data_IF_119555611682
#
_entry.id   IF_119555611682
#
_cell.length_a   1.000
_cell.length_b   1.000
_cell.length_c   1.000
_cell.angle_alpha   90.00
_cell.angle_beta   90.00
_cell.angle_gamma   90.00
#
_symmetry.space_group_name_H-M   'P 1'
#
loop_
_entity.id
_entity.type
_entity.pdbx_description
1 polymer ?
#
# COMPACT_ATOMS: atom_id res chain seq x y z
N UNK A 1 -37.48 8.54 16.83
CA UNK A 1 -36.90 7.39 16.17
C UNK A 1 -35.39 7.09 16.29
N UNK A 2 -34.70 6.25 16.97
CA UNK A 2 -33.37 5.98 16.91
C UNK A 2 -32.94 5.18 16.00
N UNK A 3 -32.41 5.49 14.57
CA UNK A 3 -31.76 4.40 13.98
C UNK A 3 -30.45 4.47 14.50
N UNK A 4 -30.62 3.56 15.19
CA UNK A 4 -29.01 3.07 15.94
C UNK A 4 -28.74 1.75 15.35
N UNK A 5 -27.68 1.29 15.27
CA UNK A 5 -27.17 -0.43 15.27
C UNK A 5 -26.11 -0.66 16.45
N UNK A 6 -26.98 -1.52 17.03
CA UNK A 6 -26.61 -2.28 18.18
C UNK A 6 -25.42 -3.30 17.82
N UNK A 7 -23.98 -2.59 18.33
CA UNK A 7 -22.92 -3.96 18.32
C UNK A 7 -22.93 -4.53 19.52
N UNK A 8 -22.52 -6.03 19.68
CA UNK A 8 -22.16 -6.61 20.55
C UNK A 8 -21.12 -5.84 21.63
N UNK A 9 -21.39 -6.55 22.79
CA UNK A 9 -19.97 -5.48 23.79
C UNK A 9 -18.56 -6.24 23.58
N UNK A 10 -17.69 -5.17 23.42
CA UNK A 10 -16.25 -5.13 22.76
C UNK A 10 -15.60 -4.50 23.10
N UNK A 11 -14.02 -5.30 23.47
CA UNK A 11 -13.27 -4.66 23.93
C UNK A 11 -12.56 -2.87 23.04
N UNK A 12 -12.23 -2.42 23.57
CA UNK A 12 -12.13 -0.74 22.91
C UNK A 12 -11.15 -0.96 21.62
N UNK A 13 -10.07 -2.56 22.03
CA UNK A 13 -8.84 -2.18 21.41
C UNK A 13 -9.18 -3.07 19.98
N UNK A 14 -10.41 -4.12 20.06
CA UNK A 14 -10.58 -4.80 19.38
C UNK A 14 -11.89 -4.38 18.71
N UNK A 15 -12.26 -3.19 18.88
CA UNK A 15 -13.31 -2.11 18.19
C UNK A 15 -12.54 -1.18 17.02
N UNK A 16 -11.40 -0.69 17.89
CA UNK A 16 -10.62 0.42 17.16
C UNK A 16 -9.83 -0.79 16.34
N UNK A 17 -9.58 -1.79 16.19
CA UNK A 17 -8.85 -2.69 15.21
C UNK A 17 -9.98 -3.03 14.09
N UNK A 18 -11.39 -3.18 14.44
CA UNK A 18 -12.27 -3.65 13.29
C UNK A 18 -12.74 -2.80 12.59
N UNK A 19 -12.91 -1.50 13.49
CA UNK A 19 -13.31 -0.05 12.73
C UNK A 19 -11.86 0.44 11.50
N UNK A 20 -10.79 0.31 12.12
CA UNK A 20 -9.85 0.45 11.38
C UNK A 20 -9.87 -0.22 10.32
N UNK A 21 -9.94 -1.53 10.17
CA UNK A 21 -9.61 -2.30 9.13
C UNK A 21 -10.82 -2.53 7.75
N UNK A 22 -12.55 -2.10 9.06
CA UNK A 22 -13.33 -1.71 8.04
C UNK A 22 -13.41 -0.35 7.35
N UNK A 23 -12.74 0.42 7.97
CA UNK A 23 -12.14 2.13 6.89
C UNK A 23 -11.80 1.46 5.50
N UNK A 24 -10.45 0.61 5.96
CA UNK A 24 -9.77 0.72 4.75
C UNK A 24 -10.24 -0.84 3.84
N UNK A 25 -11.23 -1.61 4.12
CA UNK A 25 -11.69 -2.55 3.63
C UNK A 25 -12.73 -1.69 2.18
N UNK A 26 -13.12 -0.82 2.91
CA UNK A 26 -14.28 -0.24 1.84
C UNK A 26 -13.79 0.65 1.37
N UNK A 27 -12.53 0.97 1.20
CA UNK A 27 -11.69 1.68 0.15
C UNK A 27 -10.96 0.66 -0.91
N UNK A 28 -10.70 -0.68 -0.60
CA UNK A 28 -9.87 -1.86 -1.39
C UNK A 28 -11.03 -2.12 -2.14
N UNK A 29 -10.43 -2.14 -3.82
CA UNK A 29 -11.31 -3.00 -4.77
C UNK A 29 -10.70 -4.45 -5.18
N UNK A 30 -11.53 -5.30 -4.90
CA UNK A 30 -11.62 -6.41 -5.42
C UNK A 30 -11.39 -6.82 -7.04
N UNK A 31 -11.62 -5.85 -7.39
CA UNK A 31 -11.64 -6.19 -9.39
C UNK A 31 -10.44 -5.59 -9.74
N UNK A 32 -9.46 -4.36 -8.47
CA UNK A 32 -8.43 -4.06 -9.10
C UNK A 32 -7.39 -4.30 -8.21
N UNK A 33 -7.29 -4.50 -7.01
CA UNK A 33 -5.98 -5.21 -6.23
C UNK A 33 -5.82 -3.99 -5.23
N UNK A 34 -6.41 -2.39 -5.33
CA UNK A 34 -6.17 -1.77 -5.00
C UNK A 34 -7.10 -0.71 -4.45
N UNK A 35 -6.37 0.07 -3.04
CA UNK A 35 -6.80 0.84 -2.62
C UNK A 35 -7.20 2.10 -2.37
N UNK A 36 -8.69 2.66 -2.81
CA UNK A 36 -8.70 4.12 -3.01
C UNK A 36 -8.43 4.77 -2.12
N UNK A 37 -7.32 6.35 -2.28
CA UNK A 37 -7.15 7.23 -1.05
C UNK A 37 -8.67 7.47 0.40
N UNK A 38 -9.82 7.81 -0.95
CA UNK A 38 -10.95 8.12 0.22
C UNK A 38 -11.85 6.70 -0.79
N UNK A 39 -12.39 7.11 0.82
CA UNK A 39 -14.04 5.28 0.11
C UNK A 39 -15.23 6.51 -0.57
N UNK A 40 -15.04 7.42 -0.56
CA UNK A 40 -16.39 8.20 -1.86
C UNK A 40 -15.43 8.64 -2.87
N UNK A 41 -14.43 8.48 -3.29
CA UNK A 41 -13.84 8.80 -4.68
C UNK A 41 -14.22 7.46 -5.59
N UNK A 42 -14.35 7.49 -7.00
CA UNK A 42 -14.41 6.40 -7.53
C UNK A 42 -13.22 6.03 -7.97
N UNK A 43 -13.85 4.63 -8.10
CA UNK A 43 -12.45 3.44 -8.17
C UNK A 43 -11.98 3.71 -9.61
N UNK A 44 -10.18 3.37 -9.52
CA UNK A 44 -9.72 4.14 -10.36
C UNK A 44 -9.49 5.46 -10.96
N UNK A 45 -10.07 6.16 -9.96
CA UNK A 45 -9.40 7.54 -9.76
C UNK A 45 -8.30 8.08 -9.10
N UNK A 46 -8.35 7.55 -8.35
CA UNK A 46 -7.48 7.88 -7.38
C UNK A 46 -6.73 7.01 -6.49
N UNK A 47 -6.07 5.98 -6.27
CA UNK A 47 -5.38 5.11 -5.28
C UNK A 47 -4.05 5.47 -4.81
N UNK A 48 -4.02 4.88 -3.60
CA UNK A 48 -2.68 4.97 -2.75
C UNK A 48 -2.19 3.79 -2.91
N UNK A 49 -0.79 4.27 -2.96
CA UNK A 49 0.00 2.41 -3.18
C UNK A 49 0.22 1.97 -1.68
N UNK A 50 0.50 3.38 -1.14
CA UNK A 50 1.04 2.86 0.47
C UNK A 50 -0.40 2.37 1.44
N UNK A 51 -1.47 2.64 0.94
CA UNK A 51 -2.76 1.83 1.73
C UNK A 51 -3.44 0.49 1.21
N UNK A 52 -2.92 0.71 -0.44
CA UNK A 52 -2.88 -0.75 -0.77
C UNK A 52 -1.65 -1.49 0.15
N UNK A 53 -0.57 -1.32 0.27
CA UNK A 53 0.42 -2.29 0.76
C UNK A 53 -0.60 -2.73 2.42
N UNK A 54 -0.53 -1.33 2.71
CA UNK A 54 -1.09 -1.50 4.75
C UNK A 54 -2.22 -2.64 4.71
N UNK A 55 -3.52 -2.70 3.49
CA UNK A 55 -4.37 -3.25 3.65
C UNK A 55 -4.08 -4.88 3.35
N UNK A 56 -3.09 -5.29 2.81
CA UNK A 56 -2.59 -6.67 2.24
C UNK A 56 -2.18 -6.66 4.14
N UNK A 57 -0.98 -6.26 4.73
CA UNK A 57 -0.80 -6.40 6.38
C UNK A 57 -1.82 -6.51 6.95
N UNK A 58 -3.02 -5.53 7.20
CA UNK A 58 -4.16 -5.97 8.04
C UNK A 58 -4.72 -6.90 7.52
N UNK A 59 -5.08 -7.39 6.40
CA UNK A 59 -5.81 -8.68 6.02
C UNK A 59 -4.82 -10.32 6.69
N UNK A 60 -3.51 -9.82 6.37
CA UNK A 60 -2.57 -11.17 6.64
C UNK A 60 -2.72 -11.40 8.39
N UNK A 61 -2.77 -9.69 9.02
CA UNK A 61 -3.06 -10.27 10.95
C UNK A 61 -4.30 -10.47 10.81
N UNK A 62 -5.57 -9.78 10.51
CA UNK A 62 -6.56 -10.34 10.57
C UNK A 62 -7.12 -11.73 10.32
N UNK A 63 -6.12 -12.43 9.99
CA UNK A 63 -6.43 -14.21 9.54
C UNK A 63 -5.80 -15.11 10.60
N UNK A 64 -4.72 -14.03 11.69
CA UNK A 64 -4.08 -14.94 12.35
C UNK A 64 -5.07 -15.52 13.28
N UNK A 65 -4.71 -16.43 14.09
CA UNK A 65 -5.20 -16.96 15.60
C UNK A 65 -4.47 -15.94 16.34
N UNK A 66 -5.76 -15.47 17.67
CA UNK A 66 -7.20 -15.76 17.44
C UNK A 66 -7.98 -14.91 16.97
N UNK A 67 -7.45 -14.27 15.93
CA UNK A 67 -8.32 -12.64 15.55
C UNK A 67 -8.77 -13.56 14.83
N UNK A 68 -8.42 -14.25 13.27
CA UNK A 68 -9.69 -14.72 12.66
C UNK A 68 -10.58 -14.11 12.04
N UNK A 69 -10.58 -12.38 11.62
CA UNK A 69 -11.43 -11.45 11.65
C UNK A 69 -11.73 -12.17 9.98
N UNK A 70 -10.33 -12.33 9.10
CA UNK A 70 -11.32 -12.93 7.91
C UNK A 70 -10.32 -14.28 7.90
N UNK A 71 -10.40 -15.01 6.52
CA UNK A 71 -9.83 -16.24 6.36
C UNK A 71 -8.53 -16.33 6.32
N UNK A 72 -7.50 -17.23 6.46
CA UNK A 72 -6.10 -17.33 5.38
C UNK A 72 -6.32 -16.93 4.06
N UNK A 73 -7.01 -17.73 3.57
CA UNK A 73 -7.56 -18.04 2.19
C UNK A 73 -7.64 -16.49 1.59
N UNK A 74 -8.56 -15.99 2.08
CA UNK A 74 -9.11 -14.43 1.79
C UNK A 74 -7.55 -13.96 1.57
N UNK A 75 -6.50 -13.67 2.81
CA UNK A 75 -5.67 -12.99 3.41
C UNK A 75 -4.99 -13.09 1.96
N UNK A 76 -4.47 -14.50 1.95
CA UNK A 76 -3.02 -14.99 0.52
C UNK A 76 -3.91 -14.51 -0.97
N UNK A 77 -5.82 -14.50 -1.24
CA UNK A 77 -5.91 -13.86 -2.36
C UNK A 77 -5.64 -12.36 -2.66
N UNK A 78 -6.35 -11.90 -1.42
CA UNK A 78 -5.74 -10.29 -1.23
C UNK A 78 -3.90 -9.66 -1.82
N UNK A 79 -3.08 -10.45 -0.78
CA UNK A 79 -1.79 -10.58 -1.26
C UNK A 79 -1.67 -10.91 -2.62
N UNK A 80 -2.07 -12.37 -3.44
CA UNK A 80 -1.60 -11.99 -4.37
C UNK A 80 -2.36 -11.30 -5.82
N UNK A 81 -3.54 -11.03 -5.23
CA UNK A 81 -3.73 -10.43 -6.38
C UNK A 81 -3.73 -8.70 -6.50
N UNK A 82 -3.27 -7.88 -5.15
CA UNK A 82 -2.28 -6.80 -5.18
C UNK A 82 -0.82 -7.40 -5.69
N UNK A 83 -0.30 -7.68 -5.44
CA UNK A 83 1.35 -8.01 -6.09
C UNK A 83 1.03 -8.11 -7.46
N UNK A 84 0.23 -8.81 -7.96
CA UNK A 84 -0.13 -8.96 -9.53
C UNK A 84 -0.48 -7.70 -10.23
N UNK A 85 -0.91 -6.67 -9.34
CA UNK A 85 -1.58 -5.62 -9.68
C UNK A 85 -0.61 -4.65 -9.92
N UNK A 86 0.10 -4.54 -9.29
CA UNK A 86 1.14 -3.93 -8.57
C UNK A 86 2.40 -3.63 -9.39
N UNK A 87 2.84 -5.41 -9.94
CA UNK A 87 3.69 -5.64 -10.86
C UNK A 87 3.49 -5.03 -12.38
N UNK A 88 2.45 -4.86 -12.56
CA UNK A 88 1.88 -4.16 -13.94
C UNK A 88 2.40 -2.34 -13.65
N UNK A 89 2.81 -1.84 -12.62
CA UNK A 89 2.94 -0.50 -13.28
C UNK A 89 4.41 -0.06 -13.66
N UNK A 90 4.40 1.10 -13.80
CA UNK A 90 5.90 1.67 -14.06
C UNK A 90 6.34 2.14 -13.14
N UNK A 91 8.43 1.89 -12.80
CA UNK A 91 8.31 2.42 -11.59
C UNK A 91 9.58 3.34 -12.37
N UNK A 92 9.62 4.32 -10.85
CA UNK A 92 11.03 5.61 -11.48
C UNK A 92 12.26 4.77 -10.81
N UNK A 93 13.17 4.20 -11.20
CA UNK A 93 14.72 3.66 -10.60
C UNK A 93 13.93 2.92 -9.48
N UNK A 94 13.13 1.87 -9.59
CA UNK A 94 13.10 0.78 -8.82
C UNK A 94 11.85 1.25 -7.84
N UNK A 95 11.75 3.09 -7.54
CA UNK A 95 10.16 3.54 -6.49
C UNK A 95 8.78 3.11 -7.51
N UNK A 96 7.88 2.91 -6.48
CA UNK A 96 6.71 2.81 -7.06
C UNK A 96 5.85 4.41 -6.69
N UNK A 97 4.79 4.68 -7.86
CA UNK A 97 3.89 5.47 -7.56
C UNK A 97 3.42 5.92 -6.00
N UNK A 98 3.12 7.04 -6.10
CA UNK A 98 2.96 7.75 -4.29
C UNK A 98 1.21 7.44 -4.37
N UNK A 99 0.72 7.79 -5.64
CA UNK A 99 -0.62 7.72 -6.19
C UNK A 99 -0.67 6.86 -7.61
N UNK A 100 -1.87 6.33 -8.00
CA UNK A 100 -2.11 5.93 -9.14
C UNK A 100 -3.25 6.03 -9.65
N UNK A 101 -3.83 6.43 -11.13
CA UNK A 101 -5.29 6.26 -11.55
C UNK A 101 -5.17 5.43 -13.15
N UNK A 102 -6.22 4.91 -13.18
CA UNK A 102 -6.39 4.05 -14.47
C UNK A 102 -7.08 4.79 -15.40
N UNK A 103 -5.94 5.03 -16.92
CA UNK A 103 -5.99 5.38 -18.13
C UNK A 103 -6.05 4.46 -18.80
N UNK A 104 -7.32 4.65 -20.39
CA UNK A 104 -7.45 3.47 -20.86
C UNK A 104 -7.04 2.22 -20.55
N UNK A 105 -7.72 1.82 -19.33
CA UNK A 105 -7.97 0.49 -19.08
C UNK A 105 -6.11 0.04 -18.17
N UNK A 106 -5.72 0.84 -18.07
CA UNK A 106 -4.45 0.52 -17.48
C UNK A 106 -4.17 1.63 -16.24
N UNK A 107 -3.10 0.66 -14.96
CA UNK A 107 -2.87 1.96 -14.55
C UNK A 107 -1.87 2.55 -14.38
N UNK A 108 -1.48 3.97 -14.18
CA UNK A 108 0.07 4.81 -14.07
C UNK A 108 -0.42 5.58 -12.89
N UNK A 109 0.84 6.40 -12.39
CA UNK A 109 1.21 7.29 -11.89
C UNK A 109 0.23 8.22 -11.75
N UNK A 110 -0.55 9.12 -11.20
CA UNK A 110 -1.16 10.11 -11.02
C UNK A 110 -0.69 11.51 -11.85
N UNK A 111 -1.13 12.24 -12.29
CA UNK A 111 -0.79 13.23 -12.99
C UNK A 111 -0.31 14.06 -11.34
N UNK A 112 0.71 15.07 -11.86
CA UNK A 112 1.30 16.01 -10.74
C UNK A 112 1.45 15.07 -9.38
N UNK A 113 1.38 13.99 -9.33
CA UNK A 113 2.47 12.76 -7.82
C UNK A 113 3.65 12.21 -8.65
N UNK A 114 4.34 11.74 -7.73
CA UNK A 114 5.51 11.65 -7.67
C UNK A 114 5.55 9.84 -7.49
N UNK A 115 6.62 9.23 -7.71
CA UNK A 115 7.29 8.60 -7.37
C UNK A 115 8.13 8.08 -6.28
N UNK A 116 7.48 7.74 -5.22
CA UNK A 116 7.41 8.40 -3.64
C UNK A 116 8.88 7.30 -2.79
N UNK A 117 9.54 7.31 -2.36
CA UNK A 117 10.28 6.59 -1.43
C UNK A 117 9.80 5.94 -0.59
N UNK A 118 8.64 6.83 0.02
CA UNK A 118 8.57 6.38 1.44
C UNK A 118 7.48 5.66 1.33
N UNK A 119 6.45 5.77 0.42
CA UNK A 119 5.00 5.12 0.12
C UNK A 119 5.75 3.93 -0.39
N UNK A 120 6.90 3.40 -1.11
CA UNK A 120 7.61 2.59 -1.66
C UNK A 120 8.01 1.88 -0.75
N UNK A 121 8.57 2.31 0.20
CA UNK A 121 8.75 1.55 1.73
C UNK A 121 7.92 0.67 2.33
N UNK A 122 6.42 1.77 2.60
CA UNK A 122 5.64 1.58 3.47
C UNK A 122 4.93 0.02 2.63
N UNK A 123 4.82 -0.08 1.35
CA UNK A 123 3.71 -0.98 0.86
C UNK A 123 5.05 -2.08 0.54
N UNK A 124 6.64 -1.59 0.41
CA UNK A 124 7.37 -3.22 0.33
C UNK A 124 7.30 -3.81 1.66
N UNK A 125 7.23 -3.23 2.74
CA UNK A 125 7.51 -3.75 4.23
C UNK A 125 5.89 -4.28 4.40
N UNK A 126 5.32 -3.86 4.30
CA UNK A 126 3.83 -4.52 4.47
C UNK A 126 3.64 -5.70 3.77
N UNK A 127 3.75 -5.99 2.61
CA UNK A 127 3.63 -6.98 1.40
C UNK A 127 4.54 -7.51 2.09
N UNK A 128 5.81 -7.72 2.30
CA UNK A 128 6.94 -8.50 2.87
C UNK A 128 6.49 -8.81 3.89
N UNK A 129 5.74 -8.44 5.21
CA UNK A 129 5.46 -8.80 6.46
C UNK A 129 4.37 -9.66 5.85
N UNK A 130 3.40 -9.43 5.27
CA UNK A 130 2.06 -9.94 4.69
C UNK A 130 2.58 -11.68 4.30
N UNK A 131 3.48 -11.78 3.38
CA UNK A 131 3.91 -12.70 2.50
C UNK A 131 4.57 -13.79 3.66
N UNK A 132 5.04 -13.58 4.89
CA UNK A 132 6.09 -13.93 6.06
C UNK A 132 4.80 -14.77 6.40
N UNK A 133 3.98 -13.78 7.35
CA UNK A 133 3.13 -14.17 7.76
C UNK A 133 1.94 -15.02 7.40
N UNK A 134 1.65 -15.15 5.93
CA UNK A 134 0.74 -16.35 5.31
C UNK A 134 1.73 -17.48 4.53
N UNK A 135 2.95 -17.84 4.81
CA UNK A 135 3.81 -18.44 4.64
C UNK A 135 4.11 -18.73 2.91
N UNK A 136 4.22 -17.37 2.56
CA UNK A 136 4.82 -17.20 0.94
C UNK A 136 5.67 -17.04 0.02
N UNK A 137 6.77 -17.61 0.58
CA UNK A 137 7.88 -17.56 0.42
C UNK A 137 8.75 -16.92 -1.05
N UNK A 138 8.07 -17.75 -2.13
CA UNK A 138 8.60 -17.22 -2.98
C UNK A 138 7.92 -15.71 -3.41
N UNK A 139 6.57 -15.32 -3.02
CA UNK A 139 6.77 -13.94 -3.07
C UNK A 139 7.37 -13.20 -2.44
N UNK A 140 7.84 -13.57 -1.17
CA UNK A 140 9.16 -12.62 -0.03
C UNK A 140 9.97 -12.43 -1.06
N UNK A 141 10.29 -13.22 -1.58
CA UNK A 141 11.83 -13.23 -2.38
C UNK A 141 11.62 -12.40 -3.71
N UNK A 142 10.67 -12.48 -4.69
CA UNK A 142 10.00 -11.32 -5.49
C UNK A 142 10.36 -10.22 -4.86
N UNK A 143 9.52 -9.49 -3.59
CA UNK A 143 9.50 -8.41 -2.89
C UNK A 143 10.99 -7.79 -2.74
N UNK A 144 12.16 -9.33 -1.92
CA UNK A 144 13.27 -8.53 -2.04
C UNK A 144 13.92 -7.85 -2.88
N UNK A 145 13.72 -9.09 -4.18
CA UNK A 145 14.57 -8.21 -5.59
C UNK A 145 13.74 -7.28 -6.11
N UNK A 146 12.75 -7.01 -5.56
CA UNK A 146 12.43 -5.66 -6.02
C UNK A 146 12.82 -4.54 -5.44
N UNK A 147 12.74 -4.58 -4.13
CA UNK A 147 13.69 -3.53 -3.22
C UNK A 147 15.08 -3.59 -3.35
N UNK A 148 15.52 -4.50 -3.74
CA UNK A 148 17.11 -4.50 -4.07
C UNK A 148 17.39 -3.95 -5.59
N UNK A 149 16.33 -4.21 -6.34
CA UNK A 149 16.59 -2.59 -7.64
C UNK A 149 16.21 -1.32 -6.81
N UNK A 150 15.98 -1.01 -6.15
CA UNK A 150 16.18 0.56 -6.18
C UNK A 150 17.35 1.16 -6.42
N UNK A 151 17.13 2.28 -6.98
CA UNK A 151 18.95 2.62 -7.09
C UNK A 151 18.94 4.00 -6.37
N UNK A 152 18.95 3.64 -4.89
CA UNK A 152 18.98 4.79 -3.64
C UNK A 152 20.21 5.33 -3.91
N UNK A 153 21.19 5.62 -4.55
CA UNK A 153 22.38 6.44 -4.75
C UNK A 153 22.13 7.33 -5.25
N UNK A 154 20.85 6.96 -6.26
CA UNK A 154 20.39 8.20 -6.94
C UNK A 154 19.52 9.40 -6.54
N UNK A 155 19.27 8.67 -5.17
CA UNK A 155 18.19 9.10 -4.57
C UNK A 155 18.49 10.73 -3.62
N UNK A 156 19.75 10.54 -3.03
CA UNK A 156 20.57 10.92 -2.17
C UNK A 156 20.15 12.23 -2.49
N UNK A 157 19.95 13.52 -1.73
CA UNK A 157 20.05 15.05 -1.83
C UNK A 157 21.83 15.42 -1.44
N UNK A 158 22.23 16.90 -1.96
CA UNK A 158 23.45 17.40 -1.89
C UNK A 158 24.00 17.25 -0.15
N UNK A 159 22.89 17.13 0.86
CA UNK A 159 22.87 17.60 1.95
C UNK A 159 22.88 15.97 2.53
N UNK A 160 22.84 14.82 1.99
CA UNK A 160 22.84 13.79 2.51
C UNK A 160 21.59 13.03 2.47
N UNK A 161 20.81 13.67 2.45
CA UNK A 161 19.13 13.41 2.70
C UNK A 161 18.98 12.61 2.00
N UNK A 162 17.55 11.69 2.04
CA UNK A 162 17.41 10.94 1.30
C UNK A 162 15.70 11.87 0.51
N UNK A 163 15.94 12.15 -0.72
CA UNK A 163 14.76 12.63 -1.49
C UNK A 163 13.43 12.44 -1.47
N UNK A 164 12.67 12.65 -1.01
CA UNK A 164 10.74 12.35 -0.98
C UNK A 164 10.38 11.02 -2.58
N UNK A 165 11.66 11.48 -3.42
CA UNK A 165 11.79 10.62 -4.59
C UNK A 165 11.77 11.49 -5.96
N UNK A 166 11.16 11.18 -7.13
CA UNK A 166 10.80 10.96 -8.39
C UNK A 166 9.91 12.18 -8.94
N UNK A 167 9.86 13.05 -9.45
CA UNK A 167 8.79 13.47 -10.29
C UNK A 167 8.23 12.71 -11.60
N UNK A 168 7.11 12.55 -11.98
CA UNK A 168 6.16 12.10 -12.41
C UNK A 168 6.85 11.39 -13.82
N UNK A 169 7.76 12.24 -14.50
CA UNK A 169 8.43 11.18 -15.58
C UNK A 169 9.42 10.36 -15.00
N UNK A 170 9.77 10.31 -13.84
CA UNK A 170 10.57 8.98 -13.16
C UNK A 170 12.26 8.86 -12.90
N UNK A 171 12.79 10.34 -13.44
CA UNK A 171 13.64 10.64 -13.71
C UNK A 171 14.64 12.10 -12.97
N UNK A 172 13.73 12.91 -12.70
CA UNK A 172 13.51 14.23 -12.00
C UNK A 172 13.73 13.62 -10.05
N UNK A 173 14.34 13.99 -9.80
CA UNK A 173 14.85 14.20 -8.71
C UNK A 173 14.28 15.29 -7.94
N UNK A 174 13.28 14.69 -6.52
CA UNK A 174 12.40 16.10 -6.01
C UNK A 174 13.46 16.86 -5.03
N UNK A 175 13.94 18.33 -4.61
CA UNK A 175 14.28 18.34 -4.14
C UNK A 175 14.11 18.89 -2.71
N UNK A 176 13.14 18.12 -2.19
CA UNK A 176 12.64 17.60 -0.56
C UNK A 176 13.14 16.32 -0.30
N UNK A 177 13.83 16.52 0.80
CA UNK A 177 13.94 15.28 1.60
C UNK A 177 13.60 14.98 2.70
N UNK A 178 13.99 13.63 3.57
CA UNK A 178 13.19 13.19 5.04
C UNK A 178 13.89 13.73 5.77
N UNK A 179 13.51 14.73 6.70
CA UNK A 179 14.25 15.14 7.95
C UNK A 179 13.88 14.40 9.07
N UNK A 180 12.45 14.01 8.94
CA UNK A 180 11.81 12.92 10.11
C UNK A 180 10.67 12.68 9.16
N UNK A 181 10.36 11.33 10.18
CA UNK A 181 9.02 10.12 9.76
C UNK A 181 7.43 10.85 10.00
N UNK A 182 7.91 11.78 10.33
CA UNK A 182 6.30 12.63 10.86
C UNK A 182 5.71 13.21 9.80
N UNK A 183 6.12 13.81 8.76
CA UNK A 183 5.30 14.57 7.73
C UNK A 183 4.33 13.76 6.84
N UNK A 184 4.17 12.60 6.89
CA UNK A 184 3.30 11.88 5.83
C UNK A 184 2.27 11.59 6.89
#
# INVERSE_FOLDING_TARGET
MFLGIEMPQMPWDAYTLLASYAKIARSYSNDTGFVRDRAHIEEGAFESVSATGMYVLASAAAAQEPLGIVTPDYARWVLTRTHEAMKKLKTGRGLLPHFVHKHENKYCIHPGTEYSTVDTAIYAQSMLLAAIMLDLPALADDLILQIKGIEYDLLHLPDGQLSHGLADDGITLLPHGWLDWGGE
#
